data_IF_095337746708
#
_entry.id   IF_095337746708
#
_cell.length_a   1.000
_cell.length_b   1.000
_cell.length_c   1.000
_cell.angle_alpha   90.00
_cell.angle_beta   90.00
_cell.angle_gamma   90.00
#
_symmetry.space_group_name_H-M   'P 1'
#
loop_
_entity.id
_entity.type
_entity.pdbx_description
1 polymer ?
#
# COMPACT_ATOMS: atom_id res chain seq x y z
N UNK A 1 -9.76 20.32 2.75
CA UNK A 1 -9.61 18.65 2.70
C UNK A 1 -8.03 18.74 1.74
N UNK A 2 -7.65 17.92 2.32
CA UNK A 2 -6.24 17.47 1.31
C UNK A 2 -6.43 17.02 -0.06
N UNK A 3 -7.36 16.00 -0.31
CA UNK A 3 -8.05 15.73 -1.56
C UNK A 3 -8.24 16.60 -2.39
N UNK A 4 -8.50 17.73 -2.09
CA UNK A 4 -8.67 19.17 -3.27
C UNK A 4 -7.48 19.67 -3.29
N UNK A 5 -6.25 19.34 -2.82
CA UNK A 5 -5.29 19.76 -3.16
C UNK A 5 -4.63 19.67 -4.49
N UNK A 6 -5.17 18.73 -5.62
CA UNK A 6 -4.50 17.89 -6.46
C UNK A 6 -3.12 17.30 -6.41
N UNK A 7 -2.77 17.59 -5.30
CA UNK A 7 -1.16 16.77 -5.18
C UNK A 7 -1.04 15.75 -4.27
N UNK A 8 -2.53 14.74 -4.41
CA UNK A 8 -2.46 13.70 -3.43
C UNK A 8 -3.15 13.10 -4.75
N UNK A 9 -2.01 11.76 -4.95
CA UNK A 9 -2.47 10.51 -6.20
C UNK A 9 -2.71 9.69 -5.50
N UNK A 10 -2.63 9.32 -4.45
CA UNK A 10 -2.99 7.87 -3.62
C UNK A 10 -3.60 8.24 -2.23
N UNK A 11 -4.00 7.45 -1.71
CA UNK A 11 -4.57 7.24 0.20
C UNK A 11 -4.68 5.69 0.26
N UNK A 12 -4.11 5.37 1.15
CA UNK A 12 -4.11 4.13 1.42
C UNK A 12 -4.78 4.21 3.26
N UNK A 13 -5.74 3.62 3.39
CA UNK A 13 -6.71 3.65 4.52
C UNK A 13 -6.15 2.39 5.28
N UNK A 14 -5.43 2.82 6.63
CA UNK A 14 -5.09 1.73 7.50
C UNK A 14 -5.40 1.78 9.15
N UNK A 15 -6.40 1.26 9.48
CA UNK A 15 -7.06 1.52 10.50
C UNK A 15 -6.73 -0.11 11.22
N UNK A 16 -6.54 -0.22 12.56
CA UNK A 16 -6.20 -1.13 13.38
C UNK A 16 -7.39 -1.07 14.29
N UNK A 17 -7.68 -2.38 14.59
CA UNK A 17 -8.34 -3.20 16.67
C UNK A 17 -9.72 -2.36 15.45
N UNK A 18 -10.41 -2.61 14.59
CA UNK A 18 -11.40 -2.64 14.16
C UNK A 18 -11.78 -3.46 13.14
N UNK A 19 -13.15 -3.83 13.03
CA UNK A 19 -13.89 -4.78 12.50
C UNK A 19 -13.82 -4.84 11.41
N UNK A 20 -13.68 -6.00 10.60
CA UNK A 20 -14.21 -5.87 9.07
C UNK A 20 -15.38 -5.47 8.62
N UNK A 21 -16.57 -5.66 9.17
CA UNK A 21 -17.82 -5.11 8.66
C UNK A 21 -17.62 -2.87 8.99
N UNK A 22 -17.24 -2.76 10.14
CA UNK A 22 -16.75 -1.24 10.30
C UNK A 22 -15.86 -0.51 9.36
N UNK A 23 -14.82 -1.68 8.96
CA UNK A 23 -14.00 -1.45 8.18
C UNK A 23 -14.47 -1.18 6.61
N UNK A 24 -15.41 -1.88 6.52
CA UNK A 24 -15.94 -1.75 5.03
C UNK A 24 -16.84 -0.15 4.97
N UNK A 25 -17.57 -0.10 6.10
CA UNK A 25 -18.62 0.70 6.06
C UNK A 25 -17.86 2.26 6.01
N UNK A 26 -16.69 2.12 6.67
CA UNK A 26 -16.13 3.37 6.45
C UNK A 26 -14.89 3.67 5.10
N UNK A 27 -14.87 2.24 4.69
CA UNK A 27 -13.85 2.31 3.34
C UNK A 27 -14.65 2.73 1.99
N UNK A 28 -15.75 2.16 2.14
CA UNK A 28 -16.64 2.80 1.33
C UNK A 28 -17.59 4.48 1.56
N UNK A 29 -17.01 5.01 1.92
CA UNK A 29 -17.60 6.47 2.75
C UNK A 29 -16.23 6.86 1.59
N UNK A 30 -15.39 7.09 2.46
CA UNK A 30 -13.60 7.40 2.27
C UNK A 30 -13.32 7.31 0.21
N UNK A 31 -14.12 6.02 -0.34
CA UNK A 31 -13.55 5.76 -1.12
C UNK A 31 -14.36 6.44 -2.44
N UNK A 32 -15.48 6.73 -2.19
CA UNK A 32 -16.75 7.64 -2.73
C UNK A 32 -15.84 9.21 -2.61
N UNK A 33 -15.40 9.62 -1.84
CA UNK A 33 -14.73 11.00 -1.40
C UNK A 33 -13.27 10.88 -1.87
N UNK A 34 -12.62 10.20 -2.32
CA UNK A 34 -11.37 9.87 -2.70
C UNK A 34 -11.45 10.10 -4.17
N UNK A 35 -12.37 8.85 -4.71
CA UNK A 35 -12.76 9.13 -6.19
C UNK A 35 -13.74 10.49 -7.37
N UNK A 36 -14.02 11.30 -6.13
CA UNK A 36 -14.47 12.14 -6.39
C UNK A 36 -13.28 13.19 -6.58
N UNK A 37 -12.26 13.46 -6.06
CA UNK A 37 -11.17 13.55 -6.08
C UNK A 37 -10.25 13.09 -7.40
N UNK A 38 -10.51 12.37 -7.59
CA UNK A 38 -9.34 11.57 -8.74
C UNK A 38 -8.42 10.54 -7.99
N UNK A 39 -8.22 10.80 -6.71
CA UNK A 39 -7.15 10.18 -5.69
C UNK A 39 -7.70 8.76 -5.67
N UNK A 40 -6.51 7.64 -5.68
CA UNK A 40 -6.34 6.41 -5.82
C UNK A 40 -6.85 5.85 -4.08
N UNK A 41 -7.88 4.77 -4.29
CA UNK A 41 -7.99 4.22 -3.05
C UNK A 41 -7.52 3.02 -2.80
N UNK A 42 -6.62 2.66 -1.59
CA UNK A 42 -5.99 1.74 -1.57
C UNK A 42 -6.09 1.28 -0.20
N UNK A 43 -6.66 0.08 0.31
CA UNK A 43 -6.73 -0.62 1.68
C UNK A 43 -5.55 -1.20 1.81
N UNK A 44 -5.04 -1.27 3.55
CA UNK A 44 -4.02 -1.76 3.34
C UNK A 44 -4.45 -3.54 4.14
N UNK A 45 -3.40 -4.29 3.78
CA UNK A 45 -3.06 -5.76 4.90
C UNK A 45 -4.49 -6.56 3.76
N UNK A 46 -5.57 -5.77 3.45
CA UNK A 46 -6.57 -7.09 3.73
C UNK A 46 -7.48 -7.17 2.06
N UNK A 47 -6.30 -7.69 0.70
CA UNK A 47 -7.01 -7.67 -0.55
C UNK A 47 -8.35 -7.88 -0.51
N UNK A 48 -9.44 -9.29 0.19
CA UNK A 48 -10.16 -9.28 -0.34
C UNK A 48 -11.52 -8.37 0.43
N UNK A 49 -11.09 -7.48 1.21
CA UNK A 49 -11.74 -6.03 1.68
C UNK A 49 -11.28 -4.93 0.51
N UNK A 50 -10.37 -5.31 -0.18
CA UNK A 50 -9.90 -4.26 -1.49
C UNK A 50 -11.35 -4.80 -2.03
N UNK A 51 -11.15 -6.02 -2.91
CA UNK A 51 -11.91 -6.43 -3.50
C UNK A 51 -13.40 -6.48 -3.69
N UNK A 52 -13.65 -6.39 -2.19
CA UNK A 52 -15.47 -6.64 -1.44
C UNK A 52 -15.57 -4.59 -1.85
N UNK A 53 -15.02 -3.83 -1.81
CA UNK A 53 -15.49 -2.92 -1.32
C UNK A 53 -15.18 -2.02 -3.16
N UNK A 54 -14.44 -2.72 -4.17
CA UNK A 54 -13.99 -2.07 -5.31
C UNK A 54 -13.31 -1.25 -5.11
N UNK A 55 -11.93 -1.47 -4.37
CA UNK A 55 -10.81 -0.36 -4.14
C UNK A 55 -10.16 -0.29 -5.43
N UNK A 56 -9.15 0.51 -5.52
CA UNK A 56 -8.21 0.77 -7.02
C UNK A 56 -7.38 -0.02 -6.63
N UNK A 57 -6.83 -0.37 -5.06
CA UNK A 57 -5.93 -1.70 -5.00
C UNK A 57 -5.51 -1.97 -3.28
N UNK A 58 -4.63 -2.36 -3.06
CA UNK A 58 -4.05 -3.08 -1.86
C UNK A 58 -2.89 -2.79 -1.33
N UNK A 59 -2.09 -2.32 -0.72
CA UNK A 59 -0.65 -2.77 0.35
C UNK A 59 -0.64 -3.93 1.13
N UNK A 60 0.09 -4.74 0.53
CA UNK A 60 0.57 -5.13 1.91
C UNK A 60 2.05 -5.34 2.86
N UNK A 61 2.34 -6.17 3.71
CA UNK A 61 3.30 -6.06 4.27
C UNK A 61 4.03 -7.43 3.88
N UNK A 62 5.27 -7.79 4.85
CA UNK A 62 5.79 -9.04 4.95
C UNK A 62 4.99 -10.29 5.59
N UNK A 63 4.30 -9.44 6.57
CA UNK A 63 3.53 -10.53 7.39
C UNK A 63 2.20 -11.22 6.92
N UNK A 64 1.80 -10.17 5.93
CA UNK A 64 0.03 -10.02 5.19
C UNK A 64 0.36 -11.19 4.28
N UNK A 65 -1.32 -11.45 3.80
CA UNK A 65 -1.31 -11.97 2.04
C UNK A 65 -0.38 -12.45 1.37
N UNK A 66 0.48 -13.04 0.48
CA UNK A 66 1.56 -12.90 -0.12
C UNK A 66 1.23 -12.16 -1.29
N UNK A 67 2.18 -11.88 -2.49
CA UNK A 67 1.55 -11.33 -3.62
C UNK A 67 1.25 -11.78 -4.64
N UNK A 68 1.09 -13.38 -4.61
CA UNK A 68 0.59 -14.11 -5.33
C UNK A 68 -0.83 -14.00 -5.27
N UNK A 69 -1.56 -14.76 -4.09
CA UNK A 69 -2.50 -14.59 -3.69
C UNK A 69 -3.42 -13.22 -3.56
N UNK A 70 -2.72 -12.61 -3.55
CA UNK A 70 -3.31 -10.84 -3.18
C UNK A 70 -3.66 -10.67 -4.96
N UNK A 71 -2.76 -11.10 -5.80
CA UNK A 71 -3.17 -10.73 -7.40
C UNK A 71 -4.18 -11.58 -7.96
N UNK A 72 -4.25 -13.05 -7.11
CA UNK A 72 -5.75 -13.72 -7.77
C UNK A 72 -6.54 -12.67 -7.36
N UNK A 73 -6.97 -12.92 -6.17
CA UNK A 73 -8.01 -12.25 -5.59
C UNK A 73 -8.54 -10.73 -6.61
N UNK A 74 -7.29 -10.12 -6.11
CA UNK A 74 -7.47 -8.44 -6.86
C UNK A 74 -7.87 -8.28 -8.49
N UNK A 75 -7.23 -8.94 -9.02
CA UNK A 75 -7.30 -9.43 -10.90
C UNK A 75 -5.89 -8.40 -11.40
N UNK A 76 -6.06 -8.19 -12.38
CA UNK A 76 -4.95 -8.26 -13.58
C UNK A 76 -4.36 -6.63 -13.03
N UNK A 77 -5.26 -5.27 -12.76
CA UNK A 77 -5.80 -4.11 -13.45
C UNK A 77 -5.79 -3.31 -11.95
N UNK A 78 -5.46 -4.44 -11.03
CA UNK A 78 -5.35 -3.21 -9.42
C UNK A 78 -4.28 -3.22 -9.18
N UNK A 79 -3.85 -1.94 -8.06
CA UNK A 79 -2.23 -1.64 -7.55
C UNK A 79 -2.16 -2.21 -6.27
N UNK A 80 -0.91 -3.36 -6.32
CA UNK A 80 -0.71 -4.12 -5.35
C UNK A 80 0.81 -2.92 -4.91
N UNK A 81 0.75 -2.26 -3.81
CA UNK A 81 2.04 -2.12 -3.09
C UNK A 81 2.62 -3.29 -2.21
N UNK A 82 3.78 -3.42 -2.10
CA UNK A 82 4.39 -3.95 -1.01
C UNK A 82 5.70 -3.19 -0.11
N UNK A 83 5.32 -3.26 1.29
CA UNK A 83 6.74 -3.11 1.80
C UNK A 83 7.98 -3.67 1.79
N UNK A 84 9.29 -3.23 1.36
CA UNK A 84 10.30 -3.79 1.54
C UNK A 84 11.19 -3.57 2.85
N UNK A 85 10.67 -2.51 3.45
CA UNK A 85 11.54 -1.79 4.60
C UNK A 85 12.77 -1.52 4.24
N UNK A 86 14.36 -1.80 4.94
CA UNK A 86 15.61 -1.72 4.24
C UNK A 86 16.03 -2.63 3.60
N UNK A 87 15.15 -3.24 2.70
CA UNK A 87 16.03 -4.33 2.29
C UNK A 87 16.45 -4.50 0.50
N UNK A 88 17.04 -4.06 0.15
CA UNK A 88 17.37 -4.57 -1.15
C UNK A 88 16.79 -5.66 -1.95
N UNK A 89 16.67 -7.04 -1.20
CA UNK A 89 16.25 -8.17 -1.18
C UNK A 89 14.87 -7.96 -1.66
N UNK A 90 13.96 -7.67 -0.08
CA UNK A 90 12.36 -7.65 -0.55
C UNK A 90 12.45 -6.54 -1.71
N UNK A 91 12.87 -5.90 -2.29
CA UNK A 91 12.79 -4.49 -3.39
C UNK A 91 12.59 -5.79 -4.56
N UNK A 92 13.86 -6.17 -4.93
CA UNK A 92 14.10 -7.28 -5.74
C UNK A 92 13.13 -8.43 -5.98
N UNK A 93 12.72 -8.50 -5.19
CA UNK A 93 11.15 -9.76 -4.87
C UNK A 93 10.08 -9.15 -5.51
N UNK A 94 9.74 -8.28 -5.11
CA UNK A 94 8.82 -7.26 -5.11
C UNK A 94 8.94 -7.08 -6.43
N UNK A 95 9.79 -6.42 -7.14
CA UNK A 95 10.34 -6.37 -8.66
C UNK A 95 9.77 -7.44 -9.42
N UNK A 96 10.47 -8.66 -9.27
CA UNK A 96 10.32 -10.17 -10.01
C UNK A 96 8.89 -10.56 -10.04
N UNK A 97 7.85 -10.24 -9.07
CA UNK A 97 6.41 -10.59 -9.43
C UNK A 97 5.77 -9.58 -9.94
N UNK A 98 6.31 -8.38 -10.15
CA UNK A 98 6.25 -7.37 -10.62
C UNK A 98 4.47 -6.71 -10.07
N UNK A 99 4.75 -6.44 -8.55
CA UNK A 99 4.39 -5.18 -7.93
C UNK A 99 4.47 -4.10 -8.64
N UNK A 100 3.30 -3.44 -8.43
CA UNK A 100 3.03 -1.90 -8.96
C UNK A 100 3.76 -1.19 -8.27
N UNK A 101 3.72 -0.96 -7.17
CA UNK A 101 5.16 0.04 -6.61
C UNK A 101 5.68 -0.61 -5.33
N UNK A 102 6.49 -0.51 -4.71
CA UNK A 102 7.49 -0.40 -3.50
C UNK A 102 7.64 0.21 -2.24
N UNK A 103 7.35 0.25 -0.93
CA UNK A 103 7.79 1.15 -0.14
C UNK A 103 8.94 0.54 0.87
N UNK A 104 9.64 1.61 1.38
CA UNK A 104 10.86 1.69 2.04
C UNK A 104 10.20 2.22 3.38
N UNK A 105 10.50 2.04 4.15
CA UNK A 105 10.65 2.57 5.55
C UNK A 105 10.86 1.80 6.55
N UNK A 106 10.77 2.61 7.86
CA UNK A 106 10.38 3.82 8.28
C UNK A 106 11.78 4.66 7.95
N UNK A 107 11.91 5.86 7.65
CA UNK A 107 13.03 6.87 7.98
C UNK A 107 13.09 7.34 9.22
N UNK A 108 11.73 7.79 9.95
CA UNK A 108 11.86 8.39 11.09
C UNK A 108 11.10 7.39 12.15
N UNK A 109 11.81 8.22 13.26
CA UNK A 109 9.93 7.41 14.37
C UNK A 109 9.05 7.93 14.57
N UNK A 110 8.08 6.97 15.12
CA UNK A 110 6.98 7.07 14.14
C UNK A 110 5.99 6.58 15.47
N UNK A 111 5.06 7.46 16.09
CA UNK A 111 4.14 7.15 17.92
C UNK A 111 3.40 6.18 16.99
N UNK A 112 2.91 5.92 15.55
CA UNK A 112 1.25 5.50 15.72
C UNK A 112 1.86 4.34 14.65
N UNK A 113 3.06 3.88 14.49
CA UNK A 113 3.87 2.60 14.22
C UNK A 113 5.09 2.35 14.47
N UNK A 114 5.22 1.43 15.71
CA UNK A 114 6.51 0.95 15.84
C UNK A 114 6.98 -0.03 14.61
N UNK A 115 8.07 0.34 14.24
CA UNK A 115 8.94 -0.71 12.93
C UNK A 115 10.29 -0.68 14.05
N UNK A 116 10.28 -2.08 13.71
CA UNK A 116 11.91 -2.60 14.29
C UNK A 116 12.99 -1.91 12.80
N UNK A 117 12.48 -1.55 11.72
CA UNK A 117 13.20 -2.00 10.54
C UNK A 117 13.59 0.24 10.06
N UNK A 118 14.63 0.36 10.24
CA UNK A 118 15.02 1.96 9.64
C UNK A 118 15.90 1.84 8.84
N UNK A 119 14.80 2.36 7.69
CA UNK A 119 15.62 2.67 6.42
C UNK A 119 16.43 4.01 6.36
N UNK A 120 17.46 4.08 5.58
CA UNK A 120 18.34 5.03 4.95
C UNK A 120 18.24 5.51 3.76
N UNK A 121 18.98 6.68 3.60
CA UNK A 121 18.53 7.36 2.13
C UNK A 121 19.13 6.08 1.24
N UNK A 122 20.37 5.84 1.38
CA UNK A 122 21.11 5.34 0.48
C UNK A 122 20.17 4.02 -0.44
N UNK A 123 19.20 3.37 0.37
CA UNK A 123 18.03 2.85 -0.10
C UNK A 123 17.04 3.19 -1.33
N UNK A 124 17.45 4.58 -0.91
CA UNK A 124 16.55 5.12 -2.43
C UNK A 124 16.93 5.39 -3.61
N UNK A 125 18.77 5.64 -3.60
CA UNK A 125 19.25 6.18 -4.63
C UNK A 125 19.19 4.62 -5.12
N UNK A 126 19.78 3.85 -4.55
CA UNK A 126 20.37 2.05 -5.05
C UNK A 126 18.84 1.93 -5.58
N UNK A 127 17.32 2.22 -4.96
CA UNK A 127 16.55 1.36 -5.88
C UNK A 127 15.85 2.44 -7.15
N UNK A 128 16.07 3.53 -7.18
CA UNK A 128 16.07 4.56 -8.34
C UNK A 128 17.41 4.17 -9.28
N UNK A 129 18.33 3.33 -9.00
CA UNK A 129 19.30 2.78 -10.21
C UNK A 129 18.80 1.81 -10.86
N UNK A 130 18.50 0.64 -9.47
CA UNK A 130 17.93 -0.92 -10.19
C UNK A 130 16.81 -1.24 -10.02
N UNK A 131 15.56 -0.27 -9.19
CA UNK A 131 14.27 -0.88 -9.71
C UNK A 131 13.33 0.05 -10.34
N UNK A 132 13.58 -0.21 -12.03
CA UNK A 132 12.68 0.40 -12.78
C UNK A 132 11.13 0.08 -12.57
N UNK A 133 10.23 1.17 -11.98
CA UNK A 133 9.02 0.38 -11.68
C UNK A 133 8.39 1.60 -11.61
#
# INVERSE_FOLDING_TARGET
MIFKTNKVKFFQLRLKKITNKNLIKISKKIKKIARKNKVKFLINDKPLIAKKIGADGCHIGQKDMNYKKSRKILGKNKIIGITCHNSKNLALKAKRVKANYIAFGSFFKSSTKKSPFKANLAILHWAKKKINM
#
